data_IF_891916409275
#
_entry.id   IF_891916409275
#
_cell.length_a   1.000
_cell.length_b   1.000
_cell.length_c   1.000
_cell.angle_alpha   90.00
_cell.angle_beta   90.00
_cell.angle_gamma   90.00
#
_symmetry.space_group_name_H-M   'P 1'
#
loop_
_entity.id
_entity.type
_entity.pdbx_description
1 polymer ?
#
# COMPACT_ATOMS: atom_id res chain seq x y z
N UNK A 1 8.33 22.98 39.53
CA UNK A 1 9.14 21.70 38.66
C UNK A 1 10.10 21.61 37.34
N UNK A 2 11.17 22.29 37.29
CA UNK A 2 11.84 21.99 36.21
C UNK A 2 11.94 20.29 35.46
N UNK A 3 11.02 20.08 34.82
CA UNK A 3 11.09 18.59 34.53
C UNK A 3 12.52 17.85 33.42
N UNK A 4 13.54 17.47 33.85
CA UNK A 4 14.20 16.94 33.27
C UNK A 4 13.73 16.62 31.75
N UNK A 5 14.24 16.74 31.01
CA UNK A 5 13.65 16.99 29.10
C UNK A 5 15.07 16.73 28.72
N UNK A 6 15.24 15.27 27.87
CA UNK A 6 15.50 14.62 26.75
C UNK A 6 14.99 14.97 25.57
N UNK A 7 15.46 15.25 24.50
CA UNK A 7 15.27 16.02 23.34
C UNK A 7 16.17 14.88 22.56
N UNK A 8 15.35 13.87 21.73
CA UNK A 8 16.56 12.98 20.80
C UNK A 8 16.18 13.51 19.29
N UNK A 9 16.60 13.95 18.80
CA UNK A 9 16.79 14.05 17.25
C UNK A 9 16.85 13.12 15.99
N UNK A 10 16.24 13.10 15.55
CA UNK A 10 16.13 11.64 14.14
C UNK A 10 16.10 12.54 12.85
N UNK A 11 17.04 12.13 12.09
CA UNK A 11 17.48 12.65 10.83
C UNK A 11 16.59 12.08 9.58
N UNK A 12 16.60 12.99 8.93
CA UNK A 12 15.85 11.89 7.42
C UNK A 12 16.72 11.30 6.70
N UNK A 13 16.56 10.58 5.38
CA UNK A 13 17.42 9.81 4.36
C UNK A 13 18.46 10.62 3.94
N UNK A 14 19.30 10.17 3.54
CA UNK A 14 20.62 11.27 2.81
C UNK A 14 21.49 12.22 3.95
N UNK A 15 20.96 12.35 5.25
CA UNK A 15 21.52 13.47 6.17
C UNK A 15 22.14 12.62 6.95
N UNK A 16 23.25 11.58 6.82
CA UNK A 16 23.80 10.68 8.07
C UNK A 16 25.36 11.62 8.33
N UNK A 17 26.21 11.41 8.86
CA UNK A 17 27.27 11.99 8.97
C UNK A 17 27.37 13.45 9.50
N UNK A 18 26.51 13.99 10.52
CA UNK A 18 26.31 15.40 10.37
C UNK A 18 25.79 16.27 9.65
N UNK A 19 25.03 15.65 8.49
CA UNK A 19 25.00 16.33 7.21
C UNK A 19 23.38 17.41 7.25
N UNK A 20 22.88 16.72 8.58
CA UNK A 20 21.36 17.46 9.09
C UNK A 20 21.64 18.14 10.14
N UNK A 21 22.28 19.37 9.33
CA UNK A 21 22.54 20.69 10.11
C UNK A 21 21.60 20.76 11.38
N UNK A 22 19.70 20.85 11.02
CA UNK A 22 19.00 21.00 12.04
C UNK A 22 19.09 20.80 13.10
N UNK A 23 19.77 19.54 12.87
CA UNK A 23 20.12 19.39 14.66
C UNK A 23 21.18 19.60 15.29
N UNK A 24 22.12 20.14 14.47
CA UNK A 24 23.05 21.35 14.88
C UNK A 24 22.93 21.67 16.68
N UNK A 25 23.87 22.00 17.88
CA UNK A 25 23.77 22.72 18.79
C UNK A 25 22.94 24.13 18.72
N UNK A 26 23.42 24.99 17.44
CA UNK A 26 23.52 25.94 16.92
C UNK A 26 22.44 26.40 15.92
N UNK A 27 21.22 25.19 15.60
CA UNK A 27 20.56 25.46 14.83
C UNK A 27 19.21 25.69 15.17
N UNK A 28 18.32 26.69 14.58
CA UNK A 28 17.40 26.90 14.77
C UNK A 28 16.42 26.79 15.66
N UNK A 29 16.41 25.08 15.25
CA UNK A 29 15.26 24.37 16.50
C UNK A 29 15.68 24.59 17.33
N UNK A 30 17.21 23.59 17.60
CA UNK A 30 17.55 23.77 19.20
C UNK A 30 17.67 25.05 19.85
N UNK A 31 18.19 26.07 19.08
CA UNK A 31 18.08 27.78 19.89
C UNK A 31 16.95 27.92 19.98
N UNK A 32 15.68 27.59 19.62
CA UNK A 32 14.45 27.86 20.34
C UNK A 32 13.44 27.00 21.41
N UNK A 33 13.59 25.97 20.96
CA UNK A 33 13.62 24.78 21.96
C UNK A 33 14.75 25.05 23.22
N UNK A 34 15.19 25.34 23.36
CA UNK A 34 16.19 25.83 24.56
C UNK A 34 16.08 26.55 25.15
N UNK A 35 15.41 28.11 24.57
CA UNK A 35 15.28 29.49 25.18
C UNK A 35 13.62 29.04 25.83
N UNK A 36 13.12 28.00 25.01
CA UNK A 36 11.30 28.61 25.51
C UNK A 36 11.07 27.02 26.57
N UNK A 37 12.11 26.05 27.07
CA UNK A 37 12.16 24.59 27.60
C UNK A 37 13.02 25.07 29.14
N UNK A 38 14.10 26.04 28.91
CA UNK A 38 15.07 26.16 29.43
C UNK A 38 16.42 25.44 29.29
N UNK A 39 17.62 26.08 29.68
CA UNK A 39 18.95 25.48 29.15
C UNK A 39 19.00 24.15 29.77
N UNK A 40 18.69 23.58 30.80
CA UNK A 40 18.48 22.08 31.40
C UNK A 40 18.41 21.29 30.44
N UNK A 41 17.52 21.69 29.72
CA UNK A 41 17.08 20.92 28.40
C UNK A 41 18.25 20.18 27.63
N UNK A 42 18.48 18.38 27.81
CA UNK A 42 19.76 17.79 27.06
C UNK A 42 19.24 17.20 25.43
N UNK A 43 20.07 17.89 24.83
CA UNK A 43 19.83 17.08 23.65
C UNK A 43 20.69 16.25 23.01
N UNK A 44 20.19 15.09 22.05
CA UNK A 44 20.44 13.88 21.98
C UNK A 44 20.61 13.87 20.24
N UNK A 45 21.09 13.57 19.56
CA UNK A 45 21.38 12.89 18.69
C UNK A 45 21.09 11.70 18.27
N UNK A 46 19.99 10.99 17.37
CA UNK A 46 20.34 9.90 16.63
C UNK A 46 20.89 9.73 15.69
N UNK A 47 22.07 8.76 15.89
CA UNK A 47 22.68 8.64 13.81
C UNK A 47 22.51 7.25 13.62
N UNK A 48 22.26 7.29 12.46
CA UNK A 48 21.95 5.64 11.72
C UNK A 48 22.24 6.10 9.91
N UNK A 49 22.35 5.35 9.44
CA UNK A 49 23.30 5.42 8.19
C UNK A 49 22.80 5.90 6.64
N UNK A 50 21.21 6.72 7.01
CA UNK A 50 20.64 7.38 5.87
C UNK A 50 20.08 6.39 4.83
N UNK A 51 20.51 5.37 4.37
CA UNK A 51 19.84 4.63 3.66
C UNK A 51 18.71 5.13 3.43
N UNK A 52 17.81 4.79 2.34
CA UNK A 52 16.39 5.36 1.97
C UNK A 52 15.81 3.50 1.67
N UNK A 53 16.41 2.64 2.23
CA UNK A 53 16.18 1.39 2.39
C UNK A 53 15.34 0.67 3.41
N UNK A 54 14.15 0.02 3.35
CA UNK A 54 13.81 -0.51 4.70
C UNK A 54 13.91 -1.17 5.61
N UNK A 55 14.75 -2.11 5.16
CA UNK A 55 15.98 -3.12 6.44
C UNK A 55 16.74 -1.88 7.15
N UNK A 56 17.60 -0.75 6.35
CA UNK A 56 18.18 0.27 7.15
C UNK A 56 16.94 1.35 8.24
N UNK A 57 15.93 1.59 7.62
CA UNK A 57 15.04 2.02 8.79
C UNK A 57 14.03 1.09 9.80
N UNK A 58 14.36 -0.04 9.63
CA UNK A 58 14.08 -0.86 10.70
C UNK A 58 14.91 -0.87 11.95
N UNK A 59 16.24 -1.58 10.77
CA UNK A 59 17.39 -1.61 11.98
C UNK A 59 17.64 -0.39 12.72
N UNK A 60 17.38 0.87 12.29
CA UNK A 60 17.58 1.75 12.88
C UNK A 60 16.63 2.22 13.76
N UNK A 61 15.45 1.85 13.67
CA UNK A 61 13.49 1.96 14.88
C UNK A 61 14.43 1.24 16.25
N UNK A 62 14.72 -0.48 15.80
CA UNK A 62 15.72 -1.28 16.57
C UNK A 62 16.49 -0.37 17.45
N UNK A 63 17.55 0.40 16.92
CA UNK A 63 18.34 0.75 17.87
C UNK A 63 18.06 1.98 18.50
N UNK A 64 17.14 2.88 18.01
CA UNK A 64 16.51 3.92 18.26
C UNK A 64 15.49 3.62 20.04
N UNK A 65 15.12 2.82 19.30
CA UNK A 65 14.18 1.91 20.64
C UNK A 65 15.29 1.40 21.56
N UNK A 66 16.22 0.75 21.85
CA UNK A 66 17.35 0.58 22.74
C UNK A 66 17.48 1.94 23.01
N UNK A 67 17.86 2.83 22.58
CA UNK A 67 18.64 4.10 23.08
C UNK A 67 17.58 4.98 24.09
N UNK A 68 16.42 4.83 23.92
CA UNK A 68 15.46 6.17 24.49
C UNK A 68 15.17 4.83 25.58
N UNK A 69 15.45 3.27 25.34
CA UNK A 69 14.84 2.29 27.06
C UNK A 69 16.63 2.89 27.69
N UNK A 70 17.72 2.97 27.50
CA UNK A 70 18.59 2.88 27.90
C UNK A 70 18.92 4.90 28.32
N UNK A 71 18.11 5.52 27.59
CA UNK A 71 17.96 7.11 28.35
C UNK A 71 17.07 6.61 29.84
N UNK A 72 15.82 6.27 29.42
CA UNK A 72 14.82 5.83 30.49
C UNK A 72 15.60 5.41 31.80
N UNK A 73 16.32 4.06 31.49
CA UNK A 73 17.15 4.05 33.13
C UNK A 73 17.94 4.76 33.41
N UNK A 74 18.85 5.42 32.42
CA UNK A 74 19.66 6.47 32.90
C UNK A 74 19.22 7.17 33.63
N UNK A 75 18.17 8.24 33.12
CA UNK A 75 17.71 9.51 33.94
C UNK A 75 16.22 8.66 34.13
N UNK A 76 15.59 8.17 34.92
CA UNK A 76 14.36 7.31 35.33
C UNK A 76 13.04 8.87 35.25
N UNK A 77 13.02 10.34 35.99
CA UNK A 77 11.98 11.03 35.70
C UNK A 77 11.91 11.65 34.82
N UNK A 78 12.93 11.74 33.68
CA UNK A 78 13.05 12.49 32.71
C UNK A 78 11.80 12.50 31.72
N UNK A 79 11.40 13.62 31.15
CA UNK A 79 10.34 13.13 29.87
C UNK A 79 11.10 12.99 28.42
N UNK A 80 10.93 12.09 27.97
CA UNK A 80 11.68 11.83 26.71
C UNK A 80 10.92 12.56 25.78
N UNK A 81 11.71 13.05 24.54
CA UNK A 81 11.22 14.20 23.45
C UNK A 81 11.75 13.48 22.35
N UNK A 82 10.93 12.93 21.38
CA UNK A 82 11.21 12.40 20.30
C UNK A 82 11.02 13.02 18.97
N UNK A 83 11.97 14.07 18.34
CA UNK A 83 11.74 15.09 16.94
C UNK A 83 12.47 14.69 15.59
N UNK A 84 11.39 13.85 14.72
CA UNK A 84 11.75 13.30 13.44
C UNK A 84 11.36 13.80 12.28
N UNK A 85 12.26 13.84 11.86
CA UNK A 85 12.20 14.48 9.73
C UNK A 85 12.14 13.72 9.12
N UNK A 86 11.10 13.52 8.06
CA UNK A 86 11.21 12.88 6.94
C UNK A 86 11.37 11.44 7.44
N UNK A 87 11.65 10.45 6.67
CA UNK A 87 12.00 9.41 6.75
C UNK A 87 12.49 8.95 8.15
N UNK A 88 12.52 9.78 9.24
CA UNK A 88 13.12 9.66 10.25
C UNK A 88 12.08 9.44 11.14
N UNK A 89 10.41 9.93 11.20
CA UNK A 89 9.74 9.37 11.62
C UNK A 89 8.96 8.38 11.31
N UNK A 90 9.48 7.35 10.25
CA UNK A 90 9.15 6.09 10.11
C UNK A 90 10.24 4.87 11.23
N UNK A 91 11.81 5.13 11.31
CA UNK A 91 12.07 5.17 12.21
C UNK A 91 11.82 5.08 13.81
N UNK A 92 11.28 6.21 13.87
CA UNK A 92 10.68 6.91 15.32
C UNK A 92 9.16 5.59 15.41
N UNK A 93 8.42 5.38 14.38
CA UNK A 93 7.08 4.43 14.41
C UNK A 93 7.43 3.32 14.76
N UNK A 94 8.78 2.54 14.18
CA UNK A 94 9.47 1.49 14.21
C UNK A 94 10.05 1.11 15.60
N UNK A 95 10.99 2.31 16.51
CA UNK A 95 11.16 2.48 17.42
C UNK A 95 9.99 1.81 18.68
N UNK A 96 8.88 2.51 18.13
CA UNK A 96 7.69 2.96 19.32
C UNK A 96 6.80 1.60 19.13
N UNK A 97 7.00 1.05 18.26
CA UNK A 97 6.62 -0.61 17.71
C UNK A 97 6.81 -1.48 19.15
N UNK A 98 8.48 -0.94 19.40
CA UNK A 98 9.19 -1.97 20.15
C UNK A 98 9.10 -1.27 21.69
N UNK A 99 8.63 -0.48 21.77
CA UNK A 99 9.45 0.05 23.27
C UNK A 99 8.23 0.30 24.23
N UNK A 100 7.80 -0.17 25.37
CA UNK A 100 6.65 0.66 26.15
C UNK A 100 7.46 1.67 26.57
N UNK A 101 7.61 2.84 26.41
CA UNK A 101 8.23 3.89 27.17
C UNK A 101 7.15 4.99 27.23
N UNK A 102 6.44 5.54 29.33
CA UNK A 102 5.62 5.48 29.29
C UNK A 102 5.97 7.30 29.01
N UNK A 103 5.43 8.15 28.30
CA UNK A 103 5.40 9.26 28.82
C UNK A 103 6.80 10.02 28.01
N UNK A 104 6.74 9.11 26.57
CA UNK A 104 7.29 9.69 25.72
C UNK A 104 6.32 10.80 24.42
N UNK A 105 6.71 12.14 24.35
CA UNK A 105 6.28 12.87 23.07
C UNK A 105 6.84 12.57 22.16
N UNK A 106 6.30 12.30 20.64
CA UNK A 106 6.73 11.98 19.43
C UNK A 106 6.10 13.54 18.40
N UNK A 107 7.30 13.47 17.56
CA UNK A 107 7.25 14.85 17.21
C UNK A 107 7.09 14.34 15.80
N UNK A 108 6.54 14.60 14.55
CA UNK A 108 7.60 14.21 13.49
C UNK A 108 6.93 14.57 12.27
N UNK A 109 8.05 15.82 11.73
CA UNK A 109 8.14 16.97 10.59
C UNK A 109 8.40 15.88 9.13
N UNK A 110 6.72 16.21 8.55
CA UNK A 110 7.30 16.09 6.86
C UNK A 110 7.02 14.46 6.42
N UNK A 111 7.00 13.49 7.56
CA UNK A 111 7.31 12.35 7.63
C UNK A 111 6.61 11.58 6.59
N UNK A 112 7.27 10.99 5.31
CA UNK A 112 5.98 9.99 4.50
C UNK A 112 6.19 8.52 5.06
N UNK A 113 4.76 8.48 5.98
CA UNK A 113 4.46 6.81 6.57
C UNK A 113 4.28 6.23 5.77
N UNK A 114 5.10 5.28 5.83
CA UNK A 114 4.97 3.85 4.98
C UNK A 114 3.47 3.38 4.87
N UNK A 115 2.69 3.16 3.92
CA UNK A 115 1.51 2.46 4.37
C UNK A 115 1.38 1.49 3.19
N UNK A 116 1.15 -0.13 3.80
CA UNK A 116 1.34 -1.15 2.63
C UNK A 116 0.15 -2.00 2.65
N UNK A 117 -0.48 -1.57 1.07
CA UNK A 117 -1.90 -2.05 0.98
C UNK A 117 -1.50 -3.87 0.52
N UNK A 118 -2.48 -4.67 1.45
CA UNK A 118 -2.84 -6.12 0.49
C UNK A 118 -2.84 -6.07 -1.23
N UNK A 119 -2.50 -6.61 -2.11
CA UNK A 119 -3.36 -6.39 -3.84
C UNK A 119 -4.43 -7.77 -3.87
N UNK A 120 -4.44 -8.14 -2.02
CA UNK A 120 -5.83 -9.40 -2.75
C UNK A 120 -5.58 -10.38 -3.86
N UNK A 121 -4.12 -10.78 -3.48
CA UNK A 121 -3.31 -11.33 -5.39
C UNK A 121 -4.81 -12.76 -4.95
N UNK A 122 -5.15 -13.50 -4.04
CA UNK A 122 -6.13 -14.38 -3.92
C UNK A 122 -7.26 -14.57 -4.46
N UNK A 123 -8.04 -12.94 -4.31
CA UNK A 123 -9.28 -12.92 -5.15
C UNK A 123 -8.93 -12.67 -6.89
N UNK A 124 -7.45 -12.23 -7.39
CA UNK A 124 -7.28 -12.18 -8.14
C UNK A 124 -7.09 -13.59 -9.07
N UNK A 125 -6.35 -14.24 -8.38
CA UNK A 125 -5.86 -15.34 -8.99
C UNK A 125 -7.35 -16.24 -9.06
N UNK A 126 -7.95 -16.50 -8.17
CA UNK A 126 -9.34 -17.39 -8.03
C UNK A 126 -10.16 -16.89 -9.43
N UNK A 127 -10.33 -15.64 -9.22
CA UNK A 127 -11.36 -15.24 -10.89
C UNK A 127 -10.37 -15.46 -11.72
N UNK A 128 -9.15 -15.71 -11.99
CA UNK A 128 -8.51 -15.82 -12.91
C UNK A 128 -8.70 -16.93 -13.78
N UNK A 129 -8.87 -18.07 -12.37
CA UNK A 129 -8.53 -19.49 -12.71
C UNK A 129 -10.34 -19.67 -12.88
N UNK A 130 -10.91 -19.28 -12.26
CA UNK A 130 -12.56 -19.48 -12.42
C UNK A 130 -12.89 -18.98 -14.12
N UNK A 131 -12.32 -17.99 -13.95
CA UNK A 131 -12.66 -17.69 -16.02
C UNK A 131 -11.65 -18.83 -16.54
N UNK A 132 -10.46 -18.67 -16.61
CA UNK A 132 -10.00 -20.12 -17.16
C UNK A 132 -10.49 -21.32 -17.50
N UNK A 133 -11.11 -21.96 -15.85
CA UNK A 133 -12.24 -22.86 -16.21
C UNK A 133 -13.21 -23.20 -17.06
N UNK A 134 -14.46 -21.91 -16.54
CA UNK A 134 -15.22 -21.94 -17.89
C UNK A 134 -15.35 -21.70 -19.10
N UNK A 135 -14.13 -21.23 -19.41
CA UNK A 135 -13.42 -21.44 -20.87
C UNK A 135 -13.15 -22.76 -21.84
N UNK A 136 -12.65 -23.13 -21.14
CA UNK A 136 -12.01 -24.62 -21.23
C UNK A 136 -13.68 -25.55 -21.23
N UNK A 137 -14.02 -25.47 -20.04
CA UNK A 137 -15.57 -25.89 -20.16
C UNK A 137 -16.39 -25.52 -21.58
N UNK A 138 -16.58 -24.65 -21.79
CA UNK A 138 -17.29 -23.88 -22.68
C UNK A 138 -16.84 -24.13 -23.79
N UNK A 139 -14.86 -24.57 -23.88
CA UNK A 139 -14.71 -25.10 -25.54
C UNK A 139 -14.62 -26.51 -25.70
N UNK A 140 -14.37 -27.45 -24.22
CA UNK A 140 -15.00 -28.63 -24.63
C UNK A 140 -16.58 -29.02 -25.23
N UNK A 141 -17.00 -28.31 -24.42
CA UNK A 141 -18.74 -28.48 -24.92
C UNK A 141 -19.31 -28.01 -26.11
N UNK A 142 -18.19 -26.98 -27.30
CA UNK A 142 -18.02 -26.94 -28.40
C UNK A 142 -17.57 -27.90 -29.33
N UNK A 143 -16.61 -28.61 -28.80
CA UNK A 143 -15.87 -29.67 -29.48
C UNK A 143 -16.91 -30.94 -29.63
N UNK A 144 -17.81 -31.31 -28.60
CA UNK A 144 -18.84 -32.04 -29.07
C UNK A 144 -19.57 -31.63 -29.49
N UNK A 145 -20.20 -30.43 -29.69
CA UNK A 145 -21.11 -29.97 -30.82
C UNK A 145 -20.68 -30.30 -32.33
N UNK A 146 -19.26 -29.94 -32.10
CA UNK A 146 -18.54 -29.77 -33.92
C UNK A 146 -18.50 -31.13 -34.40
N UNK A 147 -18.13 -32.07 -32.80
CA UNK A 147 -17.80 -33.39 -33.82
C UNK A 147 -18.95 -34.02 -33.79
N UNK A 148 -20.37 -34.10 -33.18
CA UNK A 148 -21.61 -34.28 -33.09
C UNK A 148 -22.27 -34.06 -34.94
N UNK A 149 -21.94 -32.44 -34.94
CA UNK A 149 -22.63 -32.03 -36.30
C UNK A 149 -21.90 -32.31 -37.45
N UNK A 150 -20.62 -32.87 -37.19
CA UNK A 150 -19.67 -33.23 -38.48
C UNK A 150 -20.35 -34.27 -38.71
N UNK A 151 -20.53 -35.13 -37.74
CA UNK A 151 -21.32 -36.71 -37.93
C UNK A 151 -22.77 -36.70 -38.50
N UNK A 152 -23.64 -35.73 -38.22
CA UNK A 152 -25.20 -35.48 -38.31
C UNK A 152 -25.28 -35.05 -40.01
N UNK A 153 -24.44 -33.94 -40.57
CA UNK A 153 -24.39 -33.93 -41.80
C UNK A 153 -24.02 -34.36 -42.69
N UNK A 154 -23.27 -35.31 -42.15
CA UNK A 154 -22.55 -36.83 -43.89
C UNK A 154 -23.70 -38.19 -44.07
N UNK A 155 -24.78 -37.79 -43.64
CA UNK A 155 -25.74 -38.99 -43.32
C UNK A 155 -26.57 -38.97 -44.95
N UNK A 156 -26.64 -39.17 -45.42
CA UNK A 156 -27.49 -39.78 -46.16
C UNK A 156 -27.13 -41.62 -46.59
N UNK A 157 -28.11 -42.37 -46.00
CA UNK A 157 -27.55 -43.83 -45.75
C UNK A 157 -26.41 -44.34 -44.91
N UNK A 158 -26.34 -44.54 -43.61
CA UNK A 158 -25.69 -44.63 -42.29
C UNK A 158 -24.67 -45.95 -42.49
N UNK A 159 -23.43 -45.79 -42.37
CA UNK A 159 -22.77 -47.08 -42.83
C UNK A 159 -21.61 -47.09 -40.99
N UNK A 160 -20.73 -47.92 -40.62
CA UNK A 160 -19.50 -47.51 -40.03
C UNK A 160 -19.64 -46.44 -39.47
N UNK A 161 -19.91 -45.21 -39.97
CA UNK A 161 -19.67 -44.01 -39.03
C UNK A 161 -20.57 -43.66 -37.68
N UNK A 162 -21.49 -44.40 -37.47
CA UNK A 162 -22.71 -43.86 -36.68
C UNK A 162 -21.99 -44.60 -35.03
N UNK A 163 -20.76 -45.62 -35.09
CA UNK A 163 -20.07 -46.01 -34.13
C UNK A 163 -18.89 -44.53 -33.41
N UNK A 164 -18.69 -44.14 -34.40
CA UNK A 164 -17.66 -42.73 -34.40
C UNK A 164 -18.20 -41.80 -33.61
N UNK A 165 -19.56 -41.84 -33.93
CA UNK A 165 -20.24 -40.14 -33.55
C UNK A 165 -20.45 -40.55 -32.17
N UNK A 166 -21.04 -41.69 -31.50
CA UNK A 166 -21.73 -42.19 -29.68
C UNK A 166 -20.18 -42.18 -29.39
N UNK A 167 -18.94 -42.86 -29.79
CA UNK A 167 -17.67 -42.94 -29.15
C UNK A 167 -17.16 -41.10 -29.10
N UNK A 168 -17.34 -40.44 -29.58
CA UNK A 168 -16.72 -39.00 -29.96
C UNK A 168 -17.89 -38.39 -28.65
N UNK A 169 -18.67 -38.68 -28.75
CA UNK A 169 -20.15 -38.05 -27.48
C UNK A 169 -19.48 -38.46 -26.60
N UNK A 170 -18.94 -39.61 -26.12
CA UNK A 170 -19.32 -40.23 -24.95
C UNK A 170 -17.08 -39.81 -24.24
N UNK A 171 -16.62 -40.13 -25.58
CA UNK A 171 -15.09 -39.46 -25.16
C UNK A 171 -14.86 -37.95 -24.17
N UNK A 172 -16.25 -37.07 -24.61
CA UNK A 172 -15.69 -35.67 -24.74
C UNK A 172 -16.33 -35.38 -23.33
N UNK A 173 -17.51 -36.32 -22.80
CA UNK A 173 -18.28 -36.83 -21.71
C UNK A 173 -17.56 -36.80 -20.75
N UNK A 174 -16.60 -37.44 -20.96
CA UNK A 174 -15.64 -38.29 -20.05
C UNK A 174 -14.36 -37.34 -20.08
N UNK A 175 -14.01 -36.32 -20.82
CA UNK A 175 -13.16 -35.15 -20.98
C UNK A 175 -13.43 -34.16 -20.22
N UNK A 176 -14.66 -33.99 -20.22
CA UNK A 176 -15.52 -32.91 -19.28
C UNK A 176 -15.49 -33.03 -17.54
N UNK A 177 -16.47 -34.48 -17.68
CA UNK A 177 -16.39 -34.95 -15.98
C UNK A 177 -14.92 -35.06 -15.70
N UNK A 178 -13.81 -36.18 -16.31
CA UNK A 178 -12.56 -35.71 -15.49
C UNK A 178 -11.99 -34.35 -15.41
N UNK A 179 -12.18 -33.28 -16.54
CA UNK A 179 -11.75 -31.84 -16.05
C UNK A 179 -12.55 -31.29 -14.88
N UNK A 180 -13.91 -31.34 -14.81
CA UNK A 180 -14.67 -31.04 -13.93
C UNK A 180 -14.26 -31.73 -11.97
N UNK A 181 -13.24 -33.08 -12.74
CA UNK A 181 -13.41 -33.69 -11.24
C UNK A 181 -12.10 -33.22 -11.11
N UNK A 182 -11.35 -33.26 -11.55
CA UNK A 182 -9.96 -33.07 -11.25
C UNK A 182 -10.04 -31.36 -10.93
N UNK A 183 -10.70 -30.45 -11.16
CA UNK A 183 -11.01 -29.09 -11.00
C UNK A 183 -12.03 -29.15 -9.35
N UNK A 184 -12.64 -29.79 -9.23
CA UNK A 184 -13.68 -29.73 -7.80
C UNK A 184 -12.47 -30.51 -7.31
N UNK A 185 -12.03 -32.03 -7.05
CA UNK A 185 -11.58 -32.93 -6.47
C UNK A 185 -10.14 -32.93 -5.93
N UNK A 186 -9.18 -31.99 -6.82
CA UNK A 186 -7.84 -31.64 -6.62
C UNK A 186 -7.36 -30.11 -6.14
N UNK A 187 -8.45 -29.38 -6.62
CA UNK A 187 -7.64 -28.10 -7.11
C UNK A 187 -8.46 -27.30 -6.23
N UNK A 188 -9.19 -27.59 -5.26
CA UNK A 188 -10.02 -26.66 -3.87
C UNK A 188 -8.92 -26.75 -3.15
N UNK A 189 -8.45 -27.80 -2.35
CA UNK A 189 -7.51 -28.25 -1.37
C UNK A 189 -6.08 -27.46 -1.63
N UNK A 190 -5.43 -27.58 -2.82
CA UNK A 190 -3.98 -26.98 -3.68
C UNK A 190 -4.27 -25.46 -3.55
N UNK A 191 -5.50 -25.33 -4.09
CA UNK A 191 -6.02 -24.11 -4.51
C UNK A 191 -5.88 -22.97 -3.11
N UNK A 192 -6.95 -23.71 -2.42
CA UNK A 192 -6.65 -23.12 -0.90
C UNK A 192 -5.47 -22.75 0.03
N UNK A 193 -4.68 -24.34 -0.15
CA UNK A 193 -3.67 -23.94 0.11
C UNK A 193 -2.32 -22.63 -0.17
N UNK A 194 -2.58 -22.63 -1.83
CA UNK A 194 -2.02 -21.52 -2.37
C UNK A 194 -2.51 -19.90 -1.95
N UNK A 195 -3.80 -19.97 -1.98
CA UNK A 195 -4.24 -18.67 -1.68
C UNK A 195 -4.01 -18.16 -0.19
N UNK A 196 -3.97 -19.00 0.75
CA UNK A 196 -3.64 -18.81 2.01
C UNK A 196 -2.12 -18.69 2.30
N UNK A 197 -1.21 -19.17 1.04
CA UNK A 197 -0.11 -18.68 1.42
C UNK A 197 0.19 -17.52 0.88
N UNK A 198 -0.05 -16.98 -0.23
CA UNK A 198 -0.26 -16.04 -0.65
C UNK A 198 -0.62 -14.62 0.52
N UNK A 199 -2.14 -14.41 0.68
CA UNK A 199 -2.76 -14.08 1.90
C UNK A 199 -1.54 -13.95 3.25
N UNK A 200 -1.36 -15.00 3.54
CA UNK A 200 0.07 -15.05 4.73
C UNK A 200 1.00 -14.02 4.11
N UNK A 201 1.44 -14.18 3.02
CA UNK A 201 2.68 -13.34 2.55
C UNK A 201 2.69 -11.94 2.53
N UNK A 202 1.40 -11.67 2.22
CA UNK A 202 1.05 -10.35 1.85
C UNK A 202 0.78 -9.78 3.73
N UNK A 203 0.18 -10.38 4.50
CA UNK A 203 0.21 -9.96 5.75
C UNK A 203 1.27 -9.82 6.88
N UNK A 204 1.94 -10.76 6.06
CA UNK A 204 3.75 -10.95 6.58
C UNK A 204 4.39 -9.21 6.42
N UNK A 205 4.30 -9.48 4.90
CA UNK A 205 5.44 -8.28 4.16
C UNK A 205 4.39 -6.81 4.88
N UNK A 206 3.00 -7.31 4.98
CA UNK A 206 2.48 -5.36 5.40
C UNK A 206 2.74 -5.68 6.91
N UNK A 207 2.64 -6.47 7.99
CA UNK A 207 3.34 -6.33 9.17
C UNK A 207 5.14 -6.05 9.12
N UNK A 208 5.17 -6.30 8.29
CA UNK A 208 7.02 -6.23 8.51
C UNK A 208 7.36 -4.48 7.77
N UNK A 209 6.48 -4.17 6.86
CA UNK A 209 6.67 -2.49 6.10
C UNK A 209 6.27 -1.82 7.11
N UNK A 210 5.05 -2.15 7.11
CA UNK A 210 3.60 -1.00 7.48
C UNK A 210 4.73 -0.52 9.01
N UNK A 211 4.92 0.57 9.03
CA UNK A 211 5.23 1.43 10.16
C UNK A 211 4.14 1.76 11.33
N UNK A 212 3.40 0.99 12.50
CA UNK A 212 2.71 1.53 13.09
C UNK A 212 2.88 1.96 14.58
N UNK A 213 2.35 3.49 14.79
CA UNK A 213 2.43 4.12 16.29
C UNK A 213 1.16 3.10 16.93
N UNK A 214 1.90 2.60 18.05
CA UNK A 214 0.29 2.59 19.03
C UNK A 214 -0.33 3.24 19.30
N UNK A 215 -1.80 3.36 19.21
CA UNK A 215 -2.48 4.14 19.98
C UNK A 215 -2.50 4.88 21.44
N UNK A 216 -1.79 4.51 22.03
CA UNK A 216 -1.16 5.01 23.53
C UNK A 216 -0.21 6.29 22.77
N UNK A 217 0.16 6.86 22.29
CA UNK A 217 1.33 7.57 22.17
C UNK A 217 0.75 9.04 21.83
N UNK A 218 0.90 9.94 22.93
CA UNK A 218 1.10 11.15 22.75
C UNK A 218 2.04 11.81 21.39
N UNK A 219 1.73 12.11 20.16
CA UNK A 219 2.10 11.94 18.64
C UNK A 219 1.71 13.50 17.84
N UNK A 220 2.73 14.09 17.52
CA UNK A 220 2.74 15.33 16.95
C UNK A 220 2.96 15.04 15.58
N UNK A 221 2.51 15.41 14.31
CA UNK A 221 2.81 15.25 13.00
C UNK A 221 2.39 16.57 12.34
N UNK A 222 3.74 17.08 12.10
CA UNK A 222 3.42 18.24 11.44
C UNK A 222 3.86 18.21 9.65
N UNK A 223 3.41 18.88 8.77
CA UNK A 223 3.31 19.10 7.89
C UNK A 223 3.60 20.14 6.81
N UNK A 224 4.21 20.26 5.86
CA UNK A 224 4.14 22.09 5.03
C UNK A 224 3.40 21.51 3.98
N UNK A 225 2.60 22.46 3.59
CA UNK A 225 2.04 22.59 2.10
C UNK A 225 3.21 23.08 0.84
N UNK A 226 3.48 22.71 -0.07
CA UNK A 226 4.40 22.40 -1.08
C UNK A 226 5.99 21.95 -0.83
N UNK A 227 5.93 21.16 0.24
CA UNK A 227 7.04 19.90 0.83
C UNK A 227 7.59 19.56 -0.53
N UNK A 228 8.63 19.33 -1.47
CA UNK A 228 9.00 18.56 -2.24
C UNK A 228 9.57 17.39 -2.28
N UNK A 229 9.82 16.94 -0.98
CA UNK A 229 10.12 15.73 -0.97
C UNK A 229 8.93 14.60 -1.22
N UNK A 230 7.71 15.26 -0.48
CA UNK A 230 6.56 14.75 -0.38
C UNK A 230 5.98 15.01 -1.89
N UNK A 231 6.54 15.94 -2.47
CA UNK A 231 5.82 16.14 -4.26
C UNK A 231 6.21 15.34 -4.77
N UNK A 232 7.47 14.51 -4.81
CA UNK A 232 8.72 13.64 -5.40
C UNK A 232 8.38 12.41 -4.83
N UNK A 233 7.62 12.52 -4.04
CA UNK A 233 7.06 10.96 -3.59
C UNK A 233 6.14 10.61 -4.02
N UNK A 234 5.37 11.42 -3.56
CA UNK A 234 3.69 11.56 -4.13
C UNK A 234 3.80 11.07 -5.57
N UNK A 235 4.66 11.52 -6.79
CA UNK A 235 4.92 11.42 -7.92
C UNK A 235 5.67 9.46 -8.35
N UNK A 236 6.37 9.59 -7.56
CA UNK A 236 7.18 8.24 -7.41
C UNK A 236 5.77 7.25 -6.92
N UNK A 237 4.89 7.75 -6.30
CA UNK A 237 4.14 6.12 -5.81
C UNK A 237 2.79 6.82 -6.87
N UNK A 238 2.84 7.43 -7.86
CA UNK A 238 2.07 7.40 -8.76
C UNK A 238 2.57 6.51 -9.60
N UNK A 239 3.66 7.08 -10.33
CA UNK A 239 4.49 6.46 -11.27
C UNK A 239 4.78 4.77 -10.57
N UNK A 240 5.05 4.48 -9.76
CA UNK A 240 5.37 3.11 -9.17
C UNK A 240 3.62 1.99 -9.01
N UNK A 241 2.53 3.45 -8.73
CA UNK A 241 1.64 2.58 -9.22
C UNK A 241 0.65 2.56 -10.95
N UNK A 242 1.43 2.92 -11.63
CA UNK A 242 0.50 3.05 -13.23
C UNK A 242 0.37 1.63 -13.51
N UNK A 243 1.96 0.60 -13.23
CA UNK A 243 1.44 -0.35 -13.91
C UNK A 243 0.60 -1.20 -13.36
N UNK A 244 -0.12 -1.22 -12.03
CA UNK A 244 -1.09 -1.90 -11.09
C UNK A 244 -2.49 -0.93 -11.50
N UNK A 245 -2.70 -0.09 -11.96
CA UNK A 245 -3.31 0.91 -12.54
C UNK A 245 -3.81 0.50 -14.27
N UNK A 246 -3.06 0.04 -15.05
CA UNK A 246 -3.05 -0.78 -16.26
C UNK A 246 -3.84 -1.84 -16.36
N UNK A 247 -3.20 -3.08 -15.23
CA UNK A 247 -3.74 -4.34 -14.50
C UNK A 247 -4.92 -4.22 -13.96
N UNK A 248 -5.42 -3.59 -13.42
CA UNK A 248 -6.53 -2.78 -12.58
C UNK A 248 -7.49 -3.16 -14.21
N UNK A 249 -7.23 -2.20 -15.29
CA UNK A 249 -7.93 -1.45 -16.07
C UNK A 249 -7.92 -3.41 -17.22
N UNK A 250 -7.07 -3.62 -17.46
CA UNK A 250 -6.84 -5.13 -17.89
C UNK A 250 -8.04 -5.61 -17.81
N UNK A 251 -7.34 -6.06 -16.12
CA UNK A 251 -8.82 -6.82 -15.43
C UNK A 251 -10.07 -6.74 -16.07
N UNK A 252 -10.61 -5.89 -16.24
CA UNK A 252 -11.59 -5.00 -15.84
C UNK A 252 -12.51 -5.04 -17.28
N UNK A 253 -11.42 -4.60 -17.99
CA UNK A 253 -11.47 -4.89 -19.95
C UNK A 253 -11.62 -6.68 -20.19
N UNK A 254 -10.62 -7.48 -19.29
CA UNK A 254 -10.72 -8.77 -19.13
C UNK A 254 -12.32 -9.53 -19.39
N UNK A 255 -13.05 -8.90 -17.77
CA UNK A 255 -14.36 -9.31 -17.59
C UNK A 255 -15.11 -8.45 -18.63
N UNK A 256 -15.20 -7.90 -19.35
CA UNK A 256 -16.18 -7.24 -19.69
C UNK A 256 -16.13 -8.15 -21.42
N UNK A 257 -14.83 -8.34 -21.76
CA UNK A 257 -14.84 -8.84 -23.19
C UNK A 257 -15.12 -10.78 -22.58
N UNK A 258 -14.71 -10.83 -21.85
CA UNK A 258 -15.46 -12.44 -21.15
C UNK A 258 -16.88 -12.48 -21.39
N UNK A 259 -17.50 -11.47 -20.92
CA UNK A 259 -19.15 -11.34 -20.83
C UNK A 259 -19.71 -11.10 -22.28
N UNK A 260 -19.32 -10.51 -23.09
CA UNK A 260 -19.57 -10.06 -24.45
C UNK A 260 -18.95 -11.23 -25.49
N UNK A 261 -18.12 -12.16 -24.67
CA UNK A 261 -17.79 -13.26 -25.71
C UNK A 261 -19.02 -14.05 -25.30
N UNK A 262 -19.44 -14.36 -23.84
CA UNK A 262 -20.06 -15.01 -23.15
C UNK A 262 -21.61 -14.77 -23.83
N UNK A 263 -22.09 -13.59 -24.18
CA UNK A 263 -23.31 -13.06 -24.49
C UNK A 263 -23.43 -13.57 -25.96
N UNK A 264 -22.26 -12.84 -26.81
CA UNK A 264 -22.21 -12.98 -28.33
C UNK A 264 -22.83 -14.60 -28.60
N UNK A 265 -21.85 -15.80 -27.35
CA UNK A 265 -22.00 -17.18 -27.93
C UNK A 265 -23.26 -17.65 -27.50
N UNK A 266 -24.16 -16.98 -27.10
CA UNK A 266 -25.83 -17.35 -26.50
C UNK A 266 -26.21 -17.23 -27.45
N UNK A 267 -26.37 -16.05 -28.26
CA UNK A 267 -26.96 -15.84 -29.85
C UNK A 267 -26.19 -16.55 -30.60
N UNK A 268 -25.03 -17.17 -31.03
CA UNK A 268 -24.58 -17.87 -31.81
C UNK A 268 -24.91 -19.26 -31.76
N UNK A 269 -25.26 -19.61 -30.66
CA UNK A 269 -25.86 -20.66 -30.68
C UNK A 269 -27.51 -20.88 -30.81
N UNK A 270 -27.92 -20.12 -30.96
CA UNK A 270 -29.49 -19.94 -31.34
C UNK A 270 -29.91 -20.01 -32.89
N UNK A 271 -28.90 -19.44 -33.70
CA UNK A 271 -28.42 -19.06 -35.01
C UNK A 271 -27.87 -19.87 -35.95
N UNK A 272 -27.51 -21.22 -35.19
CA UNK A 272 -26.35 -22.07 -35.85
C UNK A 272 -27.79 -23.21 -36.42
N UNK A 273 -27.90 -22.97 -37.94
CA UNK A 273 -27.86 -23.76 -38.41
C UNK A 273 -26.60 -23.17 -39.90
N UNK A 274 -26.23 -21.83 -39.60
CA UNK A 274 -25.49 -21.03 -40.67
C UNK A 274 -23.89 -21.14 -40.75
N UNK A 275 -22.87 -21.87 -41.54
CA UNK A 275 -21.68 -21.57 -41.71
C UNK A 275 -20.66 -20.92 -40.55
N UNK A 276 -19.46 -20.85 -41.79
CA UNK A 276 -18.18 -21.09 -41.09
C UNK A 276 -17.84 -19.95 -39.96
N UNK A 277 -18.53 -18.83 -39.53
CA UNK A 277 -18.12 -18.15 -38.44
C UNK A 277 -17.82 -18.75 -37.39
N UNK A 278 -18.46 -19.70 -37.15
CA UNK A 278 -18.32 -21.11 -35.79
C UNK A 278 -16.60 -21.23 -35.85
N UNK A 279 -16.00 -21.39 -37.13
CA UNK A 279 -14.50 -21.93 -37.24
C UNK A 279 -13.68 -20.75 -36.65
N UNK A 280 -13.84 -19.09 -36.88
CA UNK A 280 -13.36 -18.26 -36.73
C UNK A 280 -13.40 -17.93 -35.28
N UNK A 281 -14.67 -17.69 -35.03
CA UNK A 281 -14.81 -17.60 -33.18
C UNK A 281 -13.90 -18.96 -32.48
N UNK A 282 -13.90 -20.04 -32.82
CA UNK A 282 -13.21 -21.06 -31.77
C UNK A 282 -11.98 -20.74 -32.26
N UNK A 283 -11.29 -20.51 -33.35
CA UNK A 283 -9.96 -19.77 -33.34
C UNK A 283 -9.25 -18.60 -32.56
N UNK A 284 -10.37 -17.58 -32.62
CA UNK A 284 -9.91 -16.51 -31.93
C UNK A 284 -10.00 -17.10 -30.17
N UNK A 285 -10.50 -17.64 -30.00
CA UNK A 285 -10.91 -18.24 -28.66
C UNK A 285 -9.58 -19.09 -28.28
N UNK A 286 -9.06 -20.15 -29.14
CA UNK A 286 -7.59 -20.68 -28.94
C UNK A 286 -6.60 -19.73 -28.34
N UNK A 287 -6.25 -18.39 -29.01
CA UNK A 287 -5.37 -17.34 -28.76
C UNK A 287 -5.94 -16.75 -27.79
N UNK A 288 -7.09 -16.37 -27.31
CA UNK A 288 -7.35 -15.45 -26.02
C UNK A 288 -6.75 -15.65 -24.69
N UNK A 289 -7.29 -16.84 -24.40
CA UNK A 289 -6.34 -17.13 -22.91
C UNK A 289 -4.60 -17.01 -22.72
N UNK A 290 -3.92 -17.59 -23.94
CA UNK A 290 -2.83 -16.79 -23.53
C UNK A 290 -2.23 -15.73 -23.76
N UNK A 291 -2.59 -14.81 -24.41
CA UNK A 291 -2.78 -13.18 -24.65
C UNK A 291 -3.30 -12.91 -23.39
N UNK A 292 -4.29 -13.31 -23.02
CA UNK A 292 -4.57 -12.76 -21.63
C UNK A 292 -3.42 -12.85 -20.27
N UNK A 293 -2.80 -13.89 -20.45
CA UNK A 293 -1.86 -14.17 -19.82
C UNK A 293 -0.59 -13.67 -19.75
N UNK A 294 -0.17 -13.90 -20.77
CA UNK A 294 1.11 -12.82 -21.25
C UNK A 294 0.72 -10.95 -20.66
N UNK A 295 -0.45 -10.60 -21.08
CA UNK A 295 -0.83 -9.53 -20.82
C UNK A 295 -0.92 -9.38 -19.20
N UNK A 296 -1.43 -10.51 -18.25
CA UNK A 296 -1.01 -9.80 -17.14
C UNK A 296 0.02 -10.34 -16.36
N UNK A 297 0.80 -11.07 -16.91
CA UNK A 297 2.26 -11.44 -15.84
C UNK A 297 3.39 -10.48 -16.57
N UNK A 298 3.47 -9.62 -17.38
CA UNK A 298 4.18 -9.07 -18.21
C UNK A 298 4.02 -7.56 -17.33
N UNK A 299 2.73 -7.05 -16.93
CA UNK A 299 2.88 -5.69 -16.22
C UNK A 299 3.45 -5.88 -14.50
N UNK A 300 2.98 -7.38 -14.17
CA UNK A 300 3.52 -7.40 -12.70
C UNK A 300 5.07 -7.53 -12.86
N UNK A 301 5.31 -8.27 -13.93
CA UNK A 301 6.93 -8.20 -13.73
C UNK A 301 7.80 -7.08 -13.70
N UNK A 302 7.23 -6.09 -15.07
CA UNK A 302 7.55 -4.61 -15.02
C UNK A 302 7.44 -4.12 -13.70
N UNK A 303 6.40 -4.58 -13.09
CA UNK A 303 6.37 -3.86 -11.82
C UNK A 303 7.61 -3.91 -10.69
N UNK A 304 7.66 -4.66 -10.30
CA UNK A 304 9.01 -5.32 -10.01
C UNK A 304 10.54 -5.01 -10.34
N UNK A 305 10.51 -4.26 -11.56
CA UNK A 305 12.01 -4.07 -11.74
C UNK A 305 11.72 -2.23 -11.60
N UNK A 306 10.45 -1.48 -12.09
CA UNK A 306 10.64 0.00 -11.85
C UNK A 306 10.70 0.43 -10.40
N UNK A 307 10.21 -0.45 -9.54
CA UNK A 307 10.32 -0.34 -7.82
C UNK A 307 11.47 -0.61 -7.35
N UNK A 308 12.62 -1.57 -7.76
CA UNK A 308 13.78 -2.06 -7.91
C UNK A 308 14.63 -0.98 -7.92
N UNK A 309 14.49 -0.44 -9.06
CA UNK A 309 15.43 0.99 -9.29
C UNK A 309 14.54 1.77 -8.48
N UNK A 310 13.53 2.32 -8.27
CA UNK A 310 12.96 3.15 -7.69
C UNK A 310 13.28 3.47 -5.85
N UNK A 311 13.10 2.60 -5.18
CA UNK A 311 13.22 2.43 -3.53
C UNK A 311 14.59 1.66 -3.30
N UNK A 312 15.15 0.82 -3.83
CA UNK A 312 17.15 0.19 -3.68
C UNK A 312 16.86 -0.63 -2.53
N UNK A 313 15.77 -1.47 -2.93
CA UNK A 313 15.30 -2.22 -1.36
C UNK A 313 15.74 -3.57 -2.39
N UNK A 314 16.08 -4.90 -1.69
CA UNK A 314 16.77 -6.29 -2.10
C UNK A 314 15.34 -7.11 -2.42
N UNK A 315 14.34 -6.37 -1.83
CA UNK A 315 13.01 -6.70 -1.75
C UNK A 315 12.14 -6.72 -2.72
N UNK A 316 12.64 -6.51 -4.25
CA UNK A 316 11.73 -6.26 -5.90
C UNK A 316 10.51 -6.83 -5.44
N UNK A 317 10.37 -8.34 -4.81
CA UNK A 317 9.70 -8.80 -5.68
C UNK A 317 8.21 -8.73 -4.42
N UNK A 318 8.62 -8.55 -3.56
CA UNK A 318 7.40 -8.53 -2.19
C UNK A 318 6.81 -6.99 -2.57
N UNK A 319 7.07 -6.33 -3.77
CA UNK A 319 6.24 -5.28 -4.05
C UNK A 319 5.27 -5.66 -5.41
N UNK A 320 5.72 -7.15 -5.56
CA UNK A 320 4.46 -7.75 -6.57
C UNK A 320 3.21 -8.19 -5.83
N UNK A 321 3.35 -8.54 -4.50
CA UNK A 321 2.36 -9.01 -3.20
C UNK A 321 1.71 -7.79 -2.78
N UNK A 322 2.34 -6.78 -2.41
CA UNK A 322 1.78 -5.45 -2.05
C UNK A 322 1.77 -4.16 -2.94
N UNK A 323 0.72 -3.25 -2.03
CA UNK A 323 1.16 -2.08 -3.00
C UNK A 323 1.62 -0.88 -1.89
N UNK A 324 2.28 0.11 -1.95
CA UNK A 324 3.10 0.55 -1.25
C UNK A 324 2.88 1.57 -1.11
N UNK A 325 2.01 2.63 -0.37
CA UNK A 325 1.95 3.98 -0.90
C UNK A 325 2.69 4.87 0.77
N UNK A 326 3.21 6.11 0.06
CA UNK A 326 3.52 7.18 1.27
C UNK A 326 2.41 7.82 1.87
N UNK A 327 2.05 8.23 2.96
CA UNK A 327 1.07 8.91 3.50
C UNK A 327 1.61 10.18 4.70
N UNK A 328 0.77 11.55 4.73
CA UNK A 328 1.18 12.45 5.52
C UNK A 328 0.67 12.19 6.88
N UNK A 329 -0.19 11.43 6.84
CA UNK A 329 -1.17 11.31 8.43
C UNK A 329 -0.90 9.53 8.43
N UNK A 330 -0.20 8.95 9.57
CA UNK A 330 -0.37 7.22 9.72
C UNK A 330 -1.76 6.82 9.90
N UNK A 331 -3.26 7.45 10.31
CA UNK A 331 -4.07 6.74 11.03
C UNK A 331 -5.22 6.94 9.70
N UNK A 332 -4.96 7.84 8.48
CA UNK A 332 -5.53 7.54 7.65
C UNK A 332 -6.07 6.55 7.01
N UNK A 333 -7.18 5.67 7.26
CA UNK A 333 -7.04 4.02 6.48
C UNK A 333 -7.93 4.89 5.04
N UNK A 334 -7.77 4.04 4.01
CA UNK A 334 -8.11 3.93 3.32
C UNK A 334 -9.76 4.25 2.72
N UNK A 335 -10.73 4.13 3.30
CA UNK A 335 -11.90 4.55 3.53
C UNK A 335 -12.02 5.94 3.28
N UNK A 336 -12.75 6.06 2.09
CA UNK A 336 -13.29 7.76 1.97
C UNK A 336 -14.52 8.39 2.76
N UNK A 337 -14.28 7.53 4.23
CA UNK A 337 -14.87 8.43 5.64
C UNK A 337 -13.78 8.44 6.42
N UNK A 338 -13.36 9.31 6.14
CA UNK A 338 -12.60 10.65 7.00
C UNK A 338 -13.00 10.64 8.18
N UNK A 339 -11.94 9.67 9.20
CA UNK A 339 -11.91 9.57 10.63
C UNK A 339 -11.03 11.01 11.20
N UNK A 340 -12.41 11.64 11.69
CA UNK A 340 -12.21 12.57 13.09
C UNK A 340 -11.09 12.54 13.74
N UNK A 341 -9.53 12.52 13.39
CA UNK A 341 -8.84 12.66 14.27
C UNK A 341 -8.68 14.02 15.79
N UNK A 342 -9.56 14.52 15.46
CA UNK A 342 -10.50 15.44 16.73
C UNK A 342 -10.49 14.66 17.72
N UNK A 343 -10.51 13.39 18.17
CA UNK A 343 -10.69 12.29 19.13
C UNK A 343 -9.52 13.06 20.82
N UNK A 344 -9.89 14.34 21.20
CA UNK A 344 -9.93 14.33 22.58
C UNK A 344 -9.75 13.09 23.18
N UNK A 345 -9.16 12.15 22.55
CA UNK A 345 -8.82 10.40 22.85
C UNK A 345 -10.14 9.99 24.17
N UNK A 346 -10.38 9.15 24.04
CA UNK A 346 -11.06 8.14 24.61
C UNK A 346 -10.54 7.49 25.98
N UNK A 347 -9.07 7.73 26.10
CA UNK A 347 -8.30 7.51 27.40
C UNK A 347 -6.81 8.58 27.66
N UNK A 348 -7.36 9.76 26.90
CA UNK A 348 -6.36 11.15 27.99
C UNK A 348 -4.78 11.10 26.66
N UNK A 349 -5.06 10.16 25.51
CA UNK A 349 -3.94 10.47 24.71
C UNK A 349 -4.14 11.81 23.72
N UNK A 350 -2.99 12.11 23.41
CA UNK A 350 -2.82 13.34 22.82
C UNK A 350 -2.03 13.42 21.30
N UNK A 351 -2.87 12.82 20.14
CA UNK A 351 -2.73 12.48 18.87
C UNK A 351 -2.81 14.00 17.88
N UNK A 352 -1.91 14.69 17.26
CA UNK A 352 -2.53 16.33 16.98
C UNK A 352 -1.62 16.52 15.55
N UNK A 353 -2.06 16.46 14.49
CA UNK A 353 -1.85 16.64 12.96
C UNK A 353 -1.90 17.81 12.43
N UNK A 354 -1.38 18.77 12.12
CA UNK A 354 -1.22 20.13 11.76
C UNK A 354 -0.51 20.21 10.57
N UNK A 355 -1.33 20.45 9.41
CA UNK A 355 -1.06 21.47 8.08
C UNK A 355 -0.71 22.69 7.96
N UNK A 356 0.51 23.44 7.80
CA UNK A 356 0.90 24.66 7.44
C UNK A 356 0.62 24.90 6.03
N UNK A 357 0.64 25.90 5.90
CA UNK A 357 0.06 26.76 4.49
C UNK A 357 1.42 26.79 3.40
N UNK A 358 1.46 26.83 2.53
CA UNK A 358 2.70 27.17 1.41
C UNK A 358 3.48 28.73 1.77
N UNK A 359 4.75 28.82 2.21
CA UNK A 359 4.89 29.88 2.34
C UNK A 359 5.20 30.52 1.28
N UNK A 360 4.18 31.76 1.21
CA UNK A 360 4.13 32.61 -0.20
C UNK A 360 5.34 32.73 -1.40
N UNK A 361 6.31 32.42 -0.67
CA UNK A 361 8.23 32.48 -1.21
C UNK A 361 8.38 31.53 -1.25
N UNK A 362 8.51 30.48 -1.60
CA UNK A 362 9.62 29.64 -2.16
C UNK A 362 9.78 29.38 -3.63
N UNK A 363 11.53 29.57 -3.88
CA UNK A 363 11.41 29.69 -5.48
C UNK A 363 11.92 28.16 -5.87
N UNK A 364 10.99 27.52 -6.48
CA UNK A 364 10.86 26.31 -6.93
C UNK A 364 11.81 25.44 -7.20
N UNK A 365 13.11 26.09 -7.33
CA UNK A 365 13.98 26.11 -8.58
C UNK A 365 15.55 25.87 -7.54
N UNK A 366 15.81 26.45 -6.67
CA UNK A 366 16.82 26.15 -5.44
C UNK A 366 17.24 25.00 -5.37
N UNK A 367 17.72 24.06 -5.52
CA UNK A 367 19.21 23.08 -5.15
C UNK A 367 18.76 22.10 -4.26
N UNK A 368 17.84 20.91 -4.46
CA UNK A 368 17.79 19.69 -3.27
C UNK A 368 17.50 19.52 -2.27
N UNK A 369 17.63 18.04 -2.09
CA UNK A 369 17.22 17.74 -0.60
C UNK A 369 17.50 18.32 0.63
N UNK A 370 18.34 19.26 0.40
CA UNK A 370 19.10 20.03 1.73
C UNK A 370 18.32 20.61 2.33
N UNK A 371 17.58 21.65 1.50
CA UNK A 371 16.75 22.50 1.54
C UNK A 371 15.10 22.05 2.45
N UNK A 372 14.74 20.59 2.22
CA UNK A 372 13.67 20.26 2.90
C UNK A 372 13.15 20.24 3.98
N UNK A 373 14.72 20.23 5.00
CA UNK A 373 14.18 20.60 6.28
C UNK A 373 14.30 21.95 7.16
N UNK A 374 15.06 23.13 6.15
CA UNK A 374 14.63 23.88 7.18
C UNK A 374 13.54 24.82 6.55
N UNK A 375 12.26 24.06 5.73
CA UNK A 375 10.82 24.31 6.22
C UNK A 375 10.14 24.29 7.31
N UNK A 376 10.53 23.55 8.05
CA UNK A 376 10.07 23.21 9.14
C UNK A 376 11.25 23.73 10.34
N UNK A 377 11.76 24.85 10.34
CA UNK A 377 12.37 25.83 11.51
C UNK A 377 11.74 26.95 11.24
N UNK A 378 10.42 27.27 10.25
CA UNK A 378 10.09 28.24 10.51
C UNK A 378 9.62 28.54 12.34
N UNK A 379 9.21 29.89 12.35
CA UNK A 379 8.81 30.30 13.99
C UNK A 379 7.86 29.63 14.58
N UNK A 380 6.64 29.98 13.72
CA UNK A 380 5.07 29.57 13.86
C UNK A 380 5.58 27.83 14.19
N UNK A 381 5.99 27.10 13.44
CA UNK A 381 6.14 25.81 13.64
C UNK A 381 6.83 25.08 14.82
N UNK A 382 7.82 25.63 15.40
CA UNK A 382 8.39 25.95 16.35
C UNK A 382 7.56 26.22 17.80
N UNK A 383 7.62 27.45 17.69
CA UNK A 383 6.38 28.00 18.67
C UNK A 383 5.61 26.56 19.13
N UNK A 384 4.73 26.17 18.22
CA UNK A 384 3.70 25.08 18.01
C UNK A 384 4.23 23.66 18.66
N UNK A 385 5.85 23.61 18.48
CA UNK A 385 6.40 22.26 18.66
C UNK A 385 6.50 22.18 20.35
N UNK A 386 7.05 23.42 20.64
CA UNK A 386 7.03 23.89 22.11
C UNK A 386 6.09 24.00 23.12
N UNK A 387 4.94 24.94 22.48
CA UNK A 387 3.68 24.78 23.12
C UNK A 387 2.93 23.13 23.49
N UNK A 388 3.11 22.41 22.27
CA UNK A 388 2.27 21.01 22.72
C UNK A 388 3.42 20.23 23.18
N UNK A 389 5.07 20.43 23.44
CA UNK A 389 5.41 20.08 24.35
C UNK A 389 5.04 19.93 26.30
N UNK A 390 5.32 21.61 26.06
CA UNK A 390 4.33 22.37 27.71
C UNK A 390 3.16 21.95 28.21
N UNK A 391 2.32 21.80 27.05
CA UNK A 391 0.90 22.24 27.53
C UNK A 391 0.38 20.92 27.25
N UNK A 392 0.90 20.05 26.16
CA UNK A 392 0.14 19.50 25.20
C UNK A 392 -1.25 20.12 24.71
N UNK A 393 -1.79 21.02 24.85
CA UNK A 393 -2.83 21.61 23.98
C UNK A 393 -2.56 21.73 22.54
N UNK A 394 -3.57 21.07 21.93
CA UNK A 394 -3.75 21.46 20.65
C UNK A 394 -2.99 22.82 20.36
N UNK A 395 -1.95 23.50 19.25
CA UNK A 395 -2.21 24.18 19.09
C UNK A 395 -3.01 25.60 18.16
N UNK A 396 -3.00 26.65 18.24
CA UNK A 396 -4.30 28.06 18.16
C UNK A 396 -4.06 28.02 16.67
N UNK A 397 -3.24 27.74 16.02
CA UNK A 397 -3.46 27.93 14.18
C UNK A 397 -3.64 26.66 13.79
N UNK A 398 -3.58 25.61 14.31
CA UNK A 398 -3.99 24.28 13.26
C UNK A 398 -5.21 24.25 12.98
N UNK A 399 -5.34 24.03 11.69
CA UNK A 399 -6.05 23.62 11.00
C UNK A 399 -6.44 22.24 11.40
N UNK A 400 -7.53 22.01 11.97
CA UNK A 400 -8.11 20.64 11.83
C UNK A 400 -7.79 19.73 10.17
N UNK A 401 -7.16 19.02 9.99
CA UNK A 401 -7.28 18.36 8.58
C UNK A 401 -8.13 18.00 7.70
N UNK A 402 -9.24 18.33 8.41
CA UNK A 402 -10.94 18.34 7.85
C UNK A 402 -11.64 19.57 8.13
N UNK A 403 -12.64 20.07 7.26
CA UNK A 403 -12.97 21.20 7.57
C UNK A 403 -14.05 20.22 8.61
N UNK A 404 -14.85 20.98 9.88
CA UNK A 404 -15.88 20.55 10.41
C UNK A 404 -16.93 19.94 9.87
N UNK A 405 -17.08 18.59 9.69
CA UNK A 405 -17.95 17.66 8.87
C UNK A 405 -19.55 18.29 9.49
N UNK A 406 -19.79 18.54 8.44
CA UNK A 406 -21.57 18.84 8.25
C UNK A 406 -22.18 17.60 8.57
N UNK A 407 -22.56 17.24 9.60
CA UNK A 407 -23.58 15.92 10.44
C UNK A 407 -24.19 15.43 9.16
N UNK A 408 -23.07 14.23 8.46
CA UNK A 408 -24.61 13.53 7.60
C UNK A 408 -24.81 13.08 9.14
N UNK A 409 -26.25 12.60 9.51
CA UNK A 409 -26.97 11.87 9.99
C UNK A 409 -27.20 10.69 8.93
N UNK A 410 -26.14 9.65 9.37
CA UNK A 410 -25.94 7.81 9.42
C UNK A 410 -27.18 7.38 9.61
N UNK A 411 -28.23 8.03 10.91
CA UNK A 411 -29.81 7.34 11.09
C UNK A 411 -30.89 7.51 10.21
N UNK A 412 -30.43 8.41 8.99
CA UNK A 412 -31.38 8.52 7.78
C UNK A 412 -31.18 7.81 7.06
N UNK A 413 -32.00 6.42 6.99
CA UNK A 413 -32.34 5.26 5.95
C UNK A 413 -32.43 5.85 5.03
N UNK A 414 -31.94 5.59 3.52
CA UNK A 414 -32.63 6.38 2.50
C UNK A 414 -33.41 5.65 1.95
N UNK A 415 -34.61 6.40 1.96
CA UNK A 415 -35.81 5.73 1.32
C UNK A 415 -35.74 5.88 -0.28
#
# INVERSE_FOLDING_TARGET
MSKDLIVTLVHGTFAHNGRAKWMSVDSSLVSVLKRSLGEEVRFRRFEWDGKNTHSSRQAAGKALAMQLKEQACQDPPATQVVIAHSHGGNILAYALSQSDLPHLLAVTLGTPFIRVHPRQLSTIFSELLLKLFGFLLIGAIFLLFYLDGFNFFDSHSIPPGEKKAVLSFLLSLITIATSVLLFVGYFPAKYAAVVQALDRREQVIKYQLEASFAASQNLMIISVAGDEAAAGLGLLDYLGNIPAIIFDHLLQLSRNTFKALASTWVVCLFLTPVFPFVKLALILMMFFPPAMLILLVVPLFCLSLIRFFGYWDDRALDYAYVRIKTNRDPFIRWTRKEIDLSLDGRDGQRIVAIRYPRARWFPLLSGGALHHSSIYERRDILEDIVNWIIDGKKPQGALSFFPPSKFYDLNKNPK
#
